data_IF_832575023241
#
_entry.id   IF_832575023241
#
_cell.length_a   1.000
_cell.length_b   1.000
_cell.length_c   1.000
_cell.angle_alpha   90.00
_cell.angle_beta   90.00
_cell.angle_gamma   90.00
#
_symmetry.space_group_name_H-M   'P 1'
#
loop_
_entity.id
_entity.type
_entity.pdbx_description
1 polymer ?
#
# COMPACT_ATOMS: atom_id res chain seq x y z
N UNK A 1 -37.65 -9.80 9.26
CA UNK A 1 -38.87 -9.28 8.29
C UNK A 1 -38.81 -8.28 8.51
N UNK A 2 -39.34 -7.33 9.35
CA UNK A 2 -39.45 -6.07 10.10
C UNK A 2 -38.42 -5.07 9.80
N UNK A 3 -36.93 -5.77 10.30
CA UNK A 3 -35.80 -4.87 10.48
C UNK A 3 -35.23 -5.02 9.03
N UNK A 4 -35.40 -5.79 7.91
CA UNK A 4 -34.47 -5.39 7.10
C UNK A 4 -35.33 -5.65 5.58
N UNK A 5 -36.63 -6.79 5.81
CA UNK A 5 -37.11 -6.87 4.44
C UNK A 5 -38.67 -6.13 4.43
N UNK A 6 -38.91 -5.18 5.10
CA UNK A 6 -40.42 -4.10 4.85
C UNK A 6 -39.04 -2.93 4.22
N UNK A 7 -40.49 -1.93 3.43
CA UNK A 7 -39.77 -0.56 2.98
C UNK A 7 -38.90 -0.28 4.10
N UNK A 8 -39.84 -0.24 5.33
CA UNK A 8 -38.66 1.04 6.43
C UNK A 8 -37.11 0.14 6.94
N UNK A 9 -37.52 -1.08 6.78
CA UNK A 9 -36.31 -1.88 6.52
C UNK A 9 -34.92 -1.39 5.45
N UNK A 10 -35.59 -1.03 4.31
CA UNK A 10 -34.92 -1.28 3.45
C UNK A 10 -34.46 0.33 3.27
N UNK A 11 -34.95 1.27 3.62
CA UNK A 11 -34.51 2.75 3.94
C UNK A 11 -34.04 2.97 5.12
N UNK A 12 -33.48 2.12 5.91
CA UNK A 12 -32.87 1.89 7.21
C UNK A 12 -31.67 1.38 6.76
N UNK A 13 -31.11 0.04 5.61
CA UNK A 13 -30.53 0.18 4.90
C UNK A 13 -29.67 1.29 3.99
N UNK A 14 -30.46 1.69 3.13
CA UNK A 14 -29.77 2.40 1.96
C UNK A 14 -29.54 3.71 2.85
N UNK A 15 -29.94 3.95 4.55
CA UNK A 15 -29.22 5.33 5.31
C UNK A 15 -28.32 4.49 5.82
N UNK A 16 -28.02 3.93 5.86
CA UNK A 16 -26.46 3.10 7.07
C UNK A 16 -25.51 3.13 6.00
N UNK A 17 -25.65 3.07 4.63
CA UNK A 17 -25.03 2.78 3.61
C UNK A 17 -24.24 4.67 2.93
N UNK A 18 -24.99 5.45 3.15
CA UNK A 18 -24.68 6.39 2.66
C UNK A 18 -25.29 7.96 3.49
N UNK A 19 -25.38 7.53 4.32
CA UNK A 19 -25.31 8.41 5.71
C UNK A 19 -24.66 10.16 6.05
N UNK A 20 -23.08 9.05 6.18
CA UNK A 20 -21.67 9.71 6.08
C UNK A 20 -20.89 10.41 4.65
N UNK A 21 -22.55 10.26 3.79
CA UNK A 21 -21.30 10.51 2.62
C UNK A 21 -21.05 9.55 1.96
N UNK A 22 -20.97 9.66 -0.17
CA UNK A 22 -21.09 8.53 -0.92
C UNK A 22 -19.77 7.78 -0.32
N UNK A 23 -19.67 6.83 -1.17
CA UNK A 23 -18.51 5.43 -0.71
C UNK A 23 -17.10 6.17 -1.13
N UNK A 24 -17.21 7.29 -2.00
CA UNK A 24 -16.08 7.62 -2.18
C UNK A 24 -15.39 8.82 -1.87
N UNK A 25 -16.56 9.21 -0.97
CA UNK A 25 -16.22 9.98 -0.37
C UNK A 25 -15.88 9.98 0.87
N UNK A 26 -16.19 9.44 1.99
CA UNK A 26 -15.95 8.28 2.74
C UNK A 26 -14.31 7.70 2.66
N UNK A 27 -14.32 7.38 1.68
CA UNK A 27 -12.73 6.84 1.52
C UNK A 27 -11.66 7.78 1.04
N UNK A 28 -11.90 9.27 0.72
CA UNK A 28 -11.10 10.40 0.70
C UNK A 28 -11.09 11.24 2.08
N UNK A 29 -12.22 10.83 2.76
CA UNK A 29 -11.55 11.54 4.09
C UNK A 29 -11.03 10.49 5.15
N UNK A 30 -11.03 9.32 4.49
CA UNK A 30 -9.88 8.76 5.52
C UNK A 30 -8.37 8.73 5.06
N UNK A 31 -8.48 8.92 3.76
CA UNK A 31 -7.15 9.33 3.17
C UNK A 31 -6.37 10.72 3.73
N UNK A 32 -7.39 11.51 3.26
CA UNK A 32 -7.34 12.75 3.56
C UNK A 32 -6.92 13.47 5.52
N UNK A 33 -7.55 12.49 5.85
CA UNK A 33 -7.15 12.28 7.58
C UNK A 33 -5.67 11.68 8.00
N UNK A 34 -5.41 10.95 6.62
CA UNK A 34 -3.86 10.42 7.16
C UNK A 34 -2.63 11.07 6.74
N UNK A 35 -3.20 11.67 5.49
CA UNK A 35 -2.12 12.89 4.89
C UNK A 35 -1.93 13.81 6.32
N UNK A 36 -3.36 14.39 6.72
CA UNK A 36 -3.48 15.54 7.71
C UNK A 36 -2.44 15.31 8.60
N UNK A 37 -2.66 13.74 9.51
CA UNK A 37 -1.98 13.27 10.40
C UNK A 37 -0.93 13.09 10.14
N UNK A 38 0.05 13.36 9.40
CA UNK A 38 0.98 12.95 8.48
C UNK A 38 1.36 11.09 8.78
N UNK A 39 0.16 10.07 9.27
CA UNK A 39 0.07 8.83 8.80
C UNK A 39 0.74 8.05 7.51
N UNK A 40 0.12 9.17 6.39
CA UNK A 40 0.68 9.35 4.71
C UNK A 40 2.16 9.32 4.66
N UNK A 41 2.35 10.25 5.82
CA UNK A 41 4.04 10.30 5.49
C UNK A 41 5.08 9.49 6.10
N UNK A 42 4.69 8.72 7.27
CA UNK A 42 5.55 7.80 7.84
C UNK A 42 5.35 6.38 7.46
N UNK A 43 4.12 5.98 6.26
CA UNK A 43 3.79 4.76 6.12
C UNK A 43 4.83 5.01 4.64
N UNK A 44 4.60 6.34 3.91
CA UNK A 44 6.10 6.20 2.42
C UNK A 44 7.23 6.36 2.82
N UNK A 45 7.86 7.17 4.12
CA UNK A 45 9.20 7.18 4.71
C UNK A 45 9.62 5.10 5.28
N UNK A 46 8.70 4.63 5.20
CA UNK A 46 9.02 3.46 5.97
C UNK A 46 9.27 2.85 4.46
N UNK A 47 8.56 2.82 3.61
CA UNK A 47 8.49 2.59 2.18
C UNK A 47 9.74 2.64 1.61
N UNK A 48 9.96 4.24 1.65
CA UNK A 48 11.34 4.76 1.38
C UNK A 48 13.13 4.28 1.78
N UNK A 49 12.89 3.60 3.64
CA UNK A 49 13.70 2.92 4.16
C UNK A 49 14.60 1.53 3.57
N UNK A 50 13.48 0.92 3.08
CA UNK A 50 13.46 -0.44 2.54
C UNK A 50 14.07 -0.08 1.00
N UNK A 51 13.73 1.01 0.30
CA UNK A 51 14.01 1.30 -0.63
C UNK A 51 15.41 2.03 -0.57
N UNK A 52 15.72 2.25 0.33
CA UNK A 52 17.27 2.90 0.40
C UNK A 52 18.47 1.96 0.47
N UNK A 53 18.09 0.51 1.01
CA UNK A 53 19.15 -0.24 1.14
C UNK A 53 19.39 -1.47 0.11
N UNK A 54 18.83 -0.87 -1.46
CA UNK A 54 19.42 -1.10 -2.40
C UNK A 54 19.40 -0.21 -3.38
N UNK A 55 20.61 -0.12 -4.62
CA UNK A 55 20.59 0.54 -5.84
C UNK A 55 20.52 -0.39 -6.78
N UNK A 56 21.07 -0.19 -8.27
CA UNK A 56 20.92 -0.57 -9.59
C UNK A 56 21.90 -1.67 -9.45
N UNK A 57 22.72 -1.32 -8.54
CA UNK A 57 24.50 -1.99 -8.63
C UNK A 57 24.46 -3.61 -7.67
N UNK A 58 23.37 -3.07 -6.44
CA UNK A 58 23.43 -4.33 -5.45
C UNK A 58 22.74 -3.87 -4.09
N UNK A 59 22.34 -4.23 -3.08
CA UNK A 59 22.51 -3.94 -2.03
C UNK A 59 22.96 -3.12 -1.04
N UNK A 60 22.76 -2.21 -0.82
CA UNK A 60 23.92 -0.44 0.16
C UNK A 60 24.13 -0.95 1.52
N UNK A 61 23.21 -1.85 2.16
CA UNK A 61 23.13 -2.79 3.75
C UNK A 61 24.14 -3.53 3.76
N UNK A 62 24.87 -2.90 4.78
CA UNK A 62 26.45 -4.17 5.45
C UNK A 62 26.10 -5.16 5.78
N UNK A 63 24.84 -5.45 6.18
CA UNK A 63 24.64 -6.85 6.78
C UNK A 63 23.51 -7.57 5.56
N UNK A 64 23.68 -7.41 4.07
CA UNK A 64 23.13 -8.03 3.15
C UNK A 64 24.06 -8.43 2.35
N UNK A 65 23.84 -9.59 1.73
CA UNK A 65 25.00 -10.14 0.68
C UNK A 65 24.52 -10.20 -0.72
N UNK A 66 25.31 -9.43 -1.60
CA UNK A 66 24.85 -9.61 -3.14
C UNK A 66 24.98 -11.00 -3.47
N UNK A 67 24.14 -11.51 -4.51
CA UNK A 67 23.84 -12.19 -5.25
C UNK A 67 25.08 -12.70 -6.24
N UNK A 68 26.44 -11.89 -6.49
CA UNK A 68 27.58 -11.58 -7.41
C UNK A 68 27.75 -13.37 -8.33
N UNK A 69 28.49 -14.16 -8.14
CA UNK A 69 28.32 -15.15 -9.34
C UNK A 69 27.04 -16.32 -9.09
N UNK A 70 26.67 -16.29 -8.03
CA UNK A 70 25.41 -16.74 -7.94
C UNK A 70 24.10 -16.90 -8.64
N UNK A 71 23.84 -15.00 -8.91
CA UNK A 71 23.20 -14.38 -10.25
C UNK A 71 23.50 -15.63 -11.21
N UNK A 72 22.06 -16.13 -11.88
CA UNK A 72 22.24 -15.98 -13.35
C UNK A 72 22.72 -15.48 -14.25
N UNK A 73 21.84 -13.69 -14.22
CA UNK A 73 21.92 -12.91 -14.69
C UNK A 73 23.68 -12.39 -14.97
N UNK A 74 24.62 -12.24 -13.88
CA UNK A 74 25.85 -12.13 -13.86
C UNK A 74 26.65 -13.15 -14.32
N UNK A 75 26.39 -14.47 -14.43
CA UNK A 75 27.46 -15.91 -14.88
C UNK A 75 26.81 -15.43 -16.72
N UNK A 76 25.90 -15.03 -17.34
CA UNK A 76 25.43 -14.59 -18.61
C UNK A 76 26.25 -13.64 -19.24
N UNK A 77 26.20 -12.85 -18.42
CA UNK A 77 27.43 -11.64 -18.82
C UNK A 77 28.78 -12.22 -18.69
N UNK A 78 29.55 -12.48 -18.10
CA UNK A 78 31.19 -13.03 -17.79
C UNK A 78 31.03 -14.44 -19.10
N UNK A 79 30.12 -15.04 -19.49
CA UNK A 79 30.59 -16.02 -20.82
C UNK A 79 30.19 -15.57 -22.23
N UNK A 80 30.03 -14.35 -22.09
CA UNK A 80 30.02 -13.27 -23.19
C UNK A 80 31.51 -12.16 -23.88
N UNK A 81 32.15 -12.34 -22.83
CA UNK A 81 33.32 -11.62 -22.56
C UNK A 81 34.77 -11.91 -22.85
#
# INVERSE_FOLDING_TARGET
WDSIGTEFGARHELYEINYSGSTEEIRRYALFGAMASGAAERMKGFAEQCMAEYDLDGWTAPDLIDPGEVSYHAQTRRSRS
#
